data_IF_587968872553
#
_entry.id   IF_587968872553
#
_cell.length_a   1.000
_cell.length_b   1.000
_cell.length_c   1.000
_cell.angle_alpha   90.00
_cell.angle_beta   90.00
_cell.angle_gamma   90.00
#
_symmetry.space_group_name_H-M   'P 1'
#
loop_
_entity.id
_entity.type
_entity.pdbx_description
1 polymer ?
#
# COMPACT_ATOMS: atom_id res chain seq x y z
N UNK A 1 -6.74 -77.71 20.22
CA UNK A 1 -8.20 -77.14 20.06
C UNK A 1 -7.93 -75.86 20.27
N UNK A 2 -8.30 -74.43 19.89
CA UNK A 2 -9.23 -73.97 19.26
C UNK A 2 -9.98 -73.44 20.58
N UNK A 3 -10.44 -72.64 21.30
CA UNK A 3 -10.67 -70.85 20.44
C UNK A 3 -10.73 -70.09 21.83
N UNK A 4 -10.35 -68.61 21.77
CA UNK A 4 -10.48 -67.60 20.79
C UNK A 4 -9.40 -66.22 20.82
N UNK A 5 -10.38 -65.11 19.99
CA UNK A 5 -9.57 -63.69 19.96
C UNK A 5 -9.19 -62.94 20.86
N UNK A 6 -8.41 -62.27 20.73
CA UNK A 6 -8.14 -61.29 21.65
C UNK A 6 -7.85 -59.55 20.17
N UNK A 7 -9.06 -58.89 20.67
CA UNK A 7 -8.95 -57.63 19.99
C UNK A 7 -8.05 -56.38 20.09
N UNK A 8 -6.65 -56.32 19.86
CA UNK A 8 -5.60 -54.96 20.12
C UNK A 8 -6.69 -54.34 19.35
N UNK A 9 -6.82 -52.98 19.88
CA UNK A 9 -7.00 -51.50 19.26
C UNK A 9 -5.82 -50.91 18.85
N UNK A 10 -4.94 -51.34 17.86
CA UNK A 10 -3.96 -50.05 17.38
C UNK A 10 -4.49 -49.25 17.19
N UNK A 11 -4.29 -48.34 18.14
CA UNK A 11 -3.86 -46.40 17.33
C UNK A 11 -2.98 -46.49 16.87
N UNK A 12 -2.79 -46.58 15.56
CA UNK A 12 -1.63 -46.44 14.55
C UNK A 12 -1.88 -45.04 14.47
N UNK A 13 0.04 -44.27 14.86
CA UNK A 13 0.14 -42.95 15.17
C UNK A 13 -0.42 -42.28 13.67
N UNK A 14 -0.67 -41.75 13.43
CA UNK A 14 -0.52 -41.02 12.12
C UNK A 14 0.62 -39.57 12.15
N UNK A 15 2.21 -40.48 12.63
CA UNK A 15 2.93 -39.36 12.56
C UNK A 15 2.91 -38.83 11.02
N UNK A 16 1.98 -37.92 10.21
CA UNK A 16 2.29 -36.65 9.20
C UNK A 16 3.43 -35.72 9.78
N UNK A 17 4.58 -35.76 8.70
CA UNK A 17 5.71 -35.31 8.97
C UNK A 17 5.58 -33.53 8.96
N UNK A 18 5.43 -33.57 9.83
CA UNK A 18 5.84 -31.85 10.61
C UNK A 18 7.54 -31.79 10.46
N UNK A 19 8.09 -31.33 9.48
CA UNK A 19 9.61 -30.80 9.33
C UNK A 19 9.42 -29.83 10.64
N UNK A 20 9.71 -30.48 11.70
CA UNK A 20 10.22 -29.51 12.77
C UNK A 20 11.34 -28.66 11.97
N UNK A 21 11.12 -27.30 11.73
CA UNK A 21 12.18 -26.00 11.33
C UNK A 21 12.86 -26.01 12.64
N UNK A 22 14.20 -26.58 12.46
CA UNK A 22 15.09 -25.96 13.19
C UNK A 22 15.75 -24.72 13.69
N UNK A 23 15.47 -24.86 14.94
CA UNK A 23 15.86 -23.47 15.72
C UNK A 23 17.17 -22.64 14.80
N UNK A 24 16.43 -21.70 13.96
CA UNK A 24 17.46 -20.87 13.12
C UNK A 24 18.87 -20.36 13.89
N UNK A 25 20.42 -20.95 13.56
CA UNK A 25 21.46 -20.51 14.08
C UNK A 25 21.76 -18.77 14.50
N UNK A 26 22.77 -18.58 15.01
CA UNK A 26 23.30 -17.43 16.09
C UNK A 26 23.29 -16.61 14.75
N UNK A 27 24.08 -16.68 13.79
CA UNK A 27 23.90 -16.09 12.54
C UNK A 27 22.89 -15.52 11.52
N UNK A 28 21.95 -16.67 11.77
CA UNK A 28 20.84 -16.38 11.09
C UNK A 28 19.58 -15.76 11.95
N UNK A 29 20.10 -15.72 13.21
CA UNK A 29 19.23 -15.00 14.44
C UNK A 29 19.80 -13.64 14.28
N UNK A 30 21.19 -13.03 13.87
CA UNK A 30 21.46 -12.13 13.47
C UNK A 30 20.77 -11.27 12.64
N UNK A 31 20.54 -12.19 11.58
CA UNK A 31 20.51 -11.62 10.12
C UNK A 31 18.70 -11.19 10.23
N UNK A 32 18.36 -12.17 10.52
CA UNK A 32 16.78 -11.80 10.99
C UNK A 32 16.77 -10.86 11.56
N UNK A 33 17.06 -10.66 12.68
CA UNK A 33 17.36 -9.20 13.84
C UNK A 33 17.62 -8.07 12.31
N UNK A 34 18.65 -8.03 11.34
CA UNK A 34 19.01 -7.00 10.85
C UNK A 34 17.95 -6.61 9.78
N UNK A 35 17.34 -7.67 9.42
CA UNK A 35 16.20 -7.70 8.37
C UNK A 35 14.73 -6.99 8.94
N UNK A 36 14.68 -7.04 10.30
CA UNK A 36 13.42 -6.63 11.34
C UNK A 36 13.69 -5.42 11.34
N UNK A 37 15.27 -4.46 11.60
CA UNK A 37 14.79 -3.04 12.06
C UNK A 37 14.80 -2.35 11.11
N UNK A 38 14.24 -1.21 11.94
CA UNK A 38 13.43 -0.28 11.02
C UNK A 38 14.01 0.92 11.85
N UNK A 39 13.54 2.23 10.95
CA UNK A 39 14.39 3.27 10.93
C UNK A 39 13.08 4.28 10.55
N UNK A 40 12.48 5.30 11.44
CA UNK A 40 11.54 6.35 11.43
C UNK A 40 11.96 7.19 10.28
N UNK A 41 11.12 6.79 8.52
CA UNK A 41 11.17 7.62 7.59
C UNK A 41 9.84 8.35 7.63
N UNK A 42 9.90 9.88 7.13
CA UNK A 42 8.65 10.61 6.86
C UNK A 42 8.67 10.24 5.34
N UNK A 43 7.32 10.05 4.45
CA UNK A 43 6.84 9.86 3.06
C UNK A 43 7.30 11.66 2.57
N UNK A 44 7.12 12.24 3.18
CA UNK A 44 7.20 13.68 3.14
C UNK A 44 8.93 14.13 2.61
N UNK A 45 9.54 13.19 3.24
CA UNK A 45 11.08 13.67 2.81
C UNK A 45 11.64 12.83 1.52
N UNK A 46 10.52 12.17 1.13
CA UNK A 46 10.93 11.68 -0.57
C UNK A 46 9.84 11.86 -1.34
N UNK A 47 9.06 13.08 -0.72
CA UNK A 47 7.85 13.63 -2.44
C UNK A 47 8.85 15.09 -3.04
N UNK A 48 8.12 14.37 -4.34
CA UNK A 48 8.90 15.89 -4.72
C UNK A 48 7.89 17.05 -4.99
N UNK A 49 8.87 18.10 -5.29
CA UNK A 49 7.64 19.43 -5.47
C UNK A 49 6.27 19.05 -6.22
N UNK A 50 5.63 19.60 -5.75
CA UNK A 50 3.82 19.51 -6.96
C UNK A 50 4.56 21.00 -7.70
N UNK A 51 4.16 20.79 -9.47
CA UNK A 51 3.84 21.71 -10.52
C UNK A 51 2.31 22.40 -10.03
N UNK A 52 2.87 24.36 -9.60
CA UNK A 52 1.32 24.93 -9.74
C UNK A 52 0.32 24.20 -10.25
N UNK A 53 0.38 24.08 -11.54
CA UNK A 53 -0.55 23.89 -12.65
C UNK A 53 -1.21 22.65 -12.72
N UNK A 54 -0.38 21.76 -11.94
CA UNK A 54 -1.07 20.35 -11.55
C UNK A 54 -1.85 20.58 -10.44
N UNK A 55 -0.91 20.92 -9.10
CA UNK A 55 -1.81 21.57 -8.29
C UNK A 55 -3.21 22.09 -7.90
N UNK A 56 -3.48 22.87 -9.04
CA UNK A 56 -4.59 23.85 -9.44
C UNK A 56 -5.52 22.61 -9.96
N UNK A 57 -5.33 21.66 -10.72
CA UNK A 57 -6.09 20.67 -11.30
C UNK A 57 -6.50 19.68 -10.64
N UNK A 58 -5.52 19.56 -9.63
CA UNK A 58 -6.02 18.27 -8.43
C UNK A 58 -6.24 19.30 -7.60
N UNK A 59 -6.81 20.54 -6.83
CA UNK A 59 -7.41 20.95 -6.15
C UNK A 59 -8.75 21.35 -6.64
N UNK A 60 -8.83 21.33 -7.80
CA UNK A 60 -10.45 21.39 -8.28
C UNK A 60 -10.87 20.13 -8.64
N UNK A 61 -10.36 19.36 -9.08
CA UNK A 61 -10.86 17.78 -9.08
C UNK A 61 -11.23 17.38 -7.86
N UNK A 62 -10.68 17.80 -6.50
CA UNK A 62 -10.97 17.57 -5.34
C UNK A 62 -12.20 18.12 -4.98
N UNK A 63 -12.57 19.59 -4.90
CA UNK A 63 -13.56 20.18 -5.01
C UNK A 63 -14.93 19.45 -5.23
N UNK A 64 -14.63 19.23 -6.77
CA UNK A 64 -15.65 18.68 -7.28
C UNK A 64 -16.13 16.87 -6.95
N UNK A 65 -14.81 16.66 -6.21
CA UNK A 65 -14.95 15.19 -5.29
C UNK A 65 -15.73 15.05 -4.04
N UNK A 66 -15.60 16.51 -3.45
CA UNK A 66 -15.97 16.82 -1.78
C UNK A 66 -17.12 17.76 -1.97
N UNK A 67 -17.50 18.52 -2.85
CA UNK A 67 -18.85 19.33 -3.28
C UNK A 67 -20.23 18.48 -2.60
N UNK A 68 -20.83 18.99 -2.05
CA UNK A 68 -22.20 18.46 -2.21
C UNK A 68 -23.33 18.06 -3.52
N UNK A 69 -24.31 17.20 -3.19
CA UNK A 69 -24.91 17.23 -4.70
C UNK A 69 -24.08 15.85 -5.88
N UNK A 70 -24.75 15.56 -6.80
CA UNK A 70 -24.09 14.78 -8.24
C UNK A 70 -22.98 14.93 -8.03
N UNK A 71 -22.62 13.50 -8.36
CA UNK A 71 -21.26 13.41 -8.85
C UNK A 71 -21.02 13.08 -10.26
N UNK A 72 -20.09 13.39 -11.33
CA UNK A 72 -19.31 13.10 -12.31
C UNK A 72 -18.21 12.27 -12.24
N UNK A 73 -17.66 11.40 -11.48
CA UNK A 73 -16.79 10.91 -11.58
C UNK A 73 -15.65 10.92 -12.83
N UNK A 74 -15.82 10.77 -14.04
CA UNK A 74 -15.21 11.02 -14.93
C UNK A 74 -14.71 12.80 -15.33
N UNK A 75 -15.49 14.01 -14.70
CA UNK A 75 -15.19 14.90 -14.85
C UNK A 75 -13.73 15.09 -13.54
N UNK A 76 -13.66 13.96 -12.65
CA UNK A 76 -13.37 14.43 -11.55
C UNK A 76 -11.47 13.36 -12.13
N UNK A 77 -11.64 12.55 -12.94
CA UNK A 77 -10.71 11.83 -13.18
C UNK A 77 -9.97 12.24 -14.20
N UNK A 78 -10.78 13.16 -15.02
CA UNK A 78 -10.40 14.19 -16.18
C UNK A 78 -9.10 15.30 -15.30
N UNK A 79 -9.47 15.68 -14.29
CA UNK A 79 -8.71 16.44 -14.09
C UNK A 79 -7.69 15.61 -13.25
N UNK A 80 -7.62 14.51 -12.78
CA UNK A 80 -6.46 13.62 -11.72
C UNK A 80 -5.27 12.55 -12.36
N UNK A 81 -6.14 12.36 -14.20
CA UNK A 81 -4.79 11.92 -14.94
C UNK A 81 -4.44 13.18 -15.50
N UNK A 82 -4.45 14.29 -15.90
CA UNK A 82 -3.31 15.32 -16.40
C UNK A 82 -2.55 15.63 -15.15
N UNK A 83 -3.40 15.80 -14.18
CA UNK A 83 -2.49 15.95 -12.71
C UNK A 83 -1.24 15.16 -12.43
N UNK A 84 -1.52 14.04 -12.78
CA UNK A 84 -0.84 12.47 -12.39
C UNK A 84 0.21 12.51 -13.35
N UNK A 85 0.09 12.91 -14.88
CA UNK A 85 1.15 12.78 -16.05
C UNK A 85 1.89 13.80 -15.98
N UNK A 86 1.46 15.19 -15.33
CA UNK A 86 2.37 16.31 -15.20
C UNK A 86 3.45 15.89 -13.10
N UNK A 87 3.16 14.62 -12.90
CA UNK A 87 4.15 13.99 -11.46
C UNK A 87 3.15 13.71 -10.25
N UNK A 88 2.09 14.59 -10.53
CA UNK A 88 0.95 14.89 -9.34
C UNK A 88 0.74 13.87 -8.51
N UNK A 89 1.48 13.46 -7.49
CA UNK A 89 1.37 11.64 -7.06
C UNK A 89 -0.09 11.70 -6.35
N UNK A 90 -0.48 12.76 -5.72
CA UNK A 90 -1.59 12.80 -4.62
C UNK A 90 -2.67 12.86 -6.11
N UNK A 91 -2.82 12.98 -7.18
CA UNK A 91 -3.68 12.99 -8.35
C UNK A 91 -4.23 11.51 -8.68
N UNK A 92 -2.62 10.62 -8.92
CA UNK A 92 -2.13 9.59 -9.53
C UNK A 92 -2.87 8.85 -8.52
N UNK A 93 -2.78 8.58 -7.28
CA UNK A 93 -3.04 7.29 -6.69
C UNK A 93 -5.13 8.64 -6.40
N UNK A 94 -5.24 9.11 -6.41
CA UNK A 94 -6.70 9.28 -6.61
C UNK A 94 -7.58 8.65 -7.62
N UNK A 95 -6.36 8.63 -9.04
CA UNK A 95 -7.40 8.26 -10.29
C UNK A 95 -7.17 6.65 -9.79
N UNK A 96 -6.25 6.35 -9.48
CA UNK A 96 -6.37 4.85 -9.35
C UNK A 96 -6.94 4.38 -8.18
N UNK A 97 -7.38 5.01 -6.85
CA UNK A 97 -8.95 4.78 -6.42
C UNK A 97 -10.01 4.59 -7.17
N UNK A 98 -10.42 5.88 -7.75
CA UNK A 98 -11.70 6.12 -8.98
C UNK A 98 -11.75 4.85 -9.82
N UNK A 99 -11.19 4.53 -10.55
CA UNK A 99 -10.76 3.76 -11.50
C UNK A 99 -11.09 2.11 -10.94
N UNK A 100 -10.08 1.79 -9.68
CA UNK A 100 -10.00 0.75 -9.46
C UNK A 100 -11.41 0.12 -8.70
N UNK A 101 -12.16 1.56 -8.25
CA UNK A 101 -13.63 0.97 -7.45
C UNK A 101 -14.66 0.88 -8.68
N UNK A 102 -13.89 1.38 -9.80
CA UNK A 102 -15.27 1.50 -10.75
C UNK A 102 -15.81 2.17 -11.02
N UNK A 103 -16.04 4.10 -10.49
CA UNK A 103 -16.27 5.36 -9.94
C UNK A 103 -16.10 5.78 -11.37
N UNK A 104 -14.88 5.87 -11.88
CA UNK A 104 -14.87 6.37 -13.16
C UNK A 104 -14.63 5.57 -14.25
N UNK A 105 -14.70 5.79 -15.39
CA UNK A 105 -14.99 5.34 -16.65
C UNK A 105 -13.53 4.49 -17.19
N UNK A 106 -12.91 3.83 -17.48
CA UNK A 106 -11.48 3.66 -17.99
C UNK A 106 -11.79 1.85 -19.08
N UNK A 107 -11.09 2.24 -20.21
CA UNK A 107 -11.11 1.07 -21.32
C UNK A 107 -10.21 0.40 -20.67
N UNK A 108 -9.63 0.22 -19.86
CA UNK A 108 -8.71 -1.23 -19.42
C UNK A 108 -8.22 -0.61 -18.23
N UNK A 109 -9.22 -0.47 -16.60
CA UNK A 109 -9.26 0.19 -15.45
C UNK A 109 -8.12 -0.73 -14.69
N UNK A 110 -7.80 -1.89 -14.76
CA UNK A 110 -6.88 -2.52 -14.46
C UNK A 110 -4.91 -2.53 -14.58
N UNK A 111 -5.09 -2.21 -15.82
CA UNK A 111 -4.08 -1.51 -16.57
C UNK A 111 -3.50 -0.08 -16.07
N UNK A 112 -4.25 0.46 -16.48
CA UNK A 112 -4.74 1.78 -15.79
C UNK A 112 -4.06 2.22 -14.36
N UNK A 113 -4.82 1.52 -13.25
CA UNK A 113 -4.48 1.47 -11.92
C UNK A 113 -2.74 1.13 -11.82
N UNK A 114 -2.35 0.04 -12.18
CA UNK A 114 -0.76 -0.47 -12.37
C UNK A 114 -0.06 0.20 -12.98
N UNK A 115 -0.40 1.09 -14.27
CA UNK A 115 0.30 2.42 -14.53
C UNK A 115 0.51 3.45 -14.06
N UNK A 116 -0.37 3.87 -13.55
CA UNK A 116 0.02 4.88 -12.60
C UNK A 116 0.93 4.37 -11.10
N UNK A 117 0.50 3.43 -10.63
CA UNK A 117 1.28 3.09 -9.35
C UNK A 117 2.64 2.44 -9.66
N UNK A 118 2.84 2.17 -11.21
CA UNK A 118 4.02 2.18 -11.78
C UNK A 118 4.75 3.31 -11.85
N UNK A 119 4.40 4.45 -12.51
CA UNK A 119 5.22 5.69 -12.54
C UNK A 119 5.27 6.43 -11.02
N UNK A 120 4.39 6.07 -9.98
CA UNK A 120 5.29 6.32 -8.80
C UNK A 120 6.22 5.53 -8.55
N UNK A 121 6.07 4.21 -8.22
CA UNK A 121 7.51 3.67 -8.12
C UNK A 121 8.81 4.10 -8.60
N UNK A 122 8.51 4.20 -10.19
CA UNK A 122 9.75 4.91 -11.25
C UNK A 122 10.13 6.17 -10.20
N UNK A 123 9.23 7.01 -9.69
CA UNK A 123 9.74 8.30 -9.21
C UNK A 123 10.54 8.41 -7.94
N UNK A 124 10.32 6.66 -7.06
CA UNK A 124 10.87 6.33 -5.84
C UNK A 124 9.93 6.77 -4.91
N UNK A 125 8.75 7.35 -5.33
CA UNK A 125 7.64 7.37 -4.66
C UNK A 125 7.03 6.60 -3.63
N UNK A 126 7.07 6.66 -1.99
CA UNK A 126 6.73 5.85 -1.25
C UNK A 126 5.36 4.89 -1.38
N UNK A 127 4.11 5.89 -1.51
CA UNK A 127 3.22 5.31 -2.09
C UNK A 127 2.67 4.80 -3.60
N UNK A 128 3.81 4.68 -4.53
CA UNK A 128 3.72 3.89 -5.26
C UNK A 128 3.94 2.41 -5.09
N UNK A 129 4.34 2.12 -4.20
CA UNK A 129 5.40 0.67 -3.94
C UNK A 129 3.94 0.12 -2.91
N UNK A 130 3.47 1.20 -1.61
CA UNK A 130 1.86 0.10 -1.38
C UNK A 130 1.45 -0.08 -2.56
N UNK A 131 0.68 0.73 -3.30
CA UNK A 131 -0.38 0.66 -4.41
C UNK A 131 0.02 -0.64 -5.26
N UNK A 132 1.32 -0.66 -5.52
CA UNK A 132 1.74 -2.30 -6.14
C UNK A 132 1.57 -3.27 -5.25
N UNK A 133 2.36 -3.41 -4.33
CA UNK A 133 1.90 -3.99 -2.90
C UNK A 133 0.49 -4.61 -3.16
N UNK A 134 -0.56 -3.77 -2.49
CA UNK A 134 -2.27 -3.70 -2.82
C UNK A 134 -2.34 -4.59 -3.94
N UNK A 135 -1.99 -4.25 -5.44
CA UNK A 135 -2.65 -5.19 -6.69
C UNK A 135 -1.61 -6.61 -6.76
N UNK A 136 -0.55 -6.57 -6.31
CA UNK A 136 -0.12 -7.93 -6.03
C UNK A 136 -0.80 -9.04 -4.96
N UNK A 137 -1.13 -8.36 -3.88
CA UNK A 137 -1.80 -9.24 -2.91
C UNK A 137 -3.27 -8.91 -3.42
N UNK A 138 -3.62 -8.29 -4.03
CA UNK A 138 -5.54 -8.34 -4.67
C UNK A 138 -5.29 -9.19 -6.03
N UNK A 139 -4.37 -9.28 -6.60
CA UNK A 139 -5.19 -9.75 -8.32
C UNK A 139 -5.50 -8.62 -9.15
N UNK A 140 -5.18 -7.48 -8.75
CA UNK A 140 -6.00 -6.53 -10.00
C UNK A 140 -4.92 -6.00 -10.24
N UNK A 141 -4.98 -6.34 -12.18
CA UNK A 141 -4.28 -5.84 -13.06
C UNK A 141 -2.97 -6.68 -13.03
N UNK A 142 -2.12 -7.01 -11.69
CA UNK A 142 -1.46 -7.99 -11.52
C UNK A 142 -1.34 -9.54 -11.22
N UNK A 143 -1.05 -10.56 -11.40
CA UNK A 143 -0.61 -11.78 -11.18
C UNK A 143 -0.48 -11.43 -9.65
N UNK A 144 -1.62 -12.28 -8.91
CA UNK A 144 -1.39 -12.30 -7.13
C UNK A 144 -0.27 -12.93 -6.63
N UNK A 145 0.53 -12.26 -6.12
CA UNK A 145 1.44 -12.94 -5.31
C UNK A 145 1.78 -12.08 -4.00
N UNK A 146 1.33 -12.84 -2.82
CA UNK A 146 1.39 -12.29 -1.50
C UNK A 146 2.85 -12.55 -0.95
N UNK A 147 3.82 -12.84 -1.34
CA UNK A 147 5.31 -12.73 -0.69
C UNK A 147 5.70 -11.55 -1.70
N UNK A 148 5.36 -11.54 -3.13
CA UNK A 148 6.05 -10.17 -3.54
C UNK A 148 5.12 -9.18 -2.82
N UNK A 149 3.96 -9.15 -2.89
CA UNK A 149 3.15 -7.66 -1.70
C UNK A 149 3.82 -7.76 -0.72
N UNK A 150 4.03 -8.40 0.12
CA UNK A 150 4.96 -8.28 1.17
C UNK A 150 6.46 -7.25 1.24
N UNK A 151 7.05 -7.46 0.42
CA UNK A 151 8.23 -6.93 -0.73
C UNK A 151 7.96 -5.85 -0.88
N UNK A 152 7.17 -5.31 -1.45
CA UNK A 152 6.64 -3.98 -1.96
C UNK A 152 6.13 -3.13 -0.97
N UNK A 153 5.35 -3.77 -0.08
CA UNK A 153 4.66 -3.48 1.30
C UNK A 153 6.08 -3.21 2.33
N UNK A 154 6.74 -3.77 2.29
CA UNK A 154 7.92 -3.51 3.24
C UNK A 154 9.06 -2.52 2.88
N UNK A 155 9.36 -2.64 1.46
CA UNK A 155 9.71 -1.10 1.02
C UNK A 155 9.21 0.37 1.13
N UNK A 156 7.94 0.19 0.82
CA UNK A 156 7.11 1.52 1.24
C UNK A 156 6.85 1.91 2.49
N UNK A 157 7.28 1.18 3.57
CA UNK A 157 7.08 1.54 4.83
C UNK A 157 8.60 1.61 5.19
N UNK A 158 9.93 1.20 4.64
CA UNK A 158 10.99 1.85 4.84
C UNK A 158 11.21 2.88 4.08
N UNK A 159 10.92 3.17 2.93
CA UNK A 159 10.85 4.76 2.16
C UNK A 159 9.63 5.51 3.02
N UNK A 160 8.95 5.30 3.81
CA UNK A 160 8.17 6.28 5.03
C UNK A 160 6.47 6.26 4.58
N UNK A 161 6.20 5.21 3.64
CA UNK A 161 4.71 5.57 3.82
C UNK A 161 3.70 5.07 4.88
N UNK A 162 2.81 5.80 5.43
CA UNK A 162 2.21 5.62 6.45
C UNK A 162 1.36 4.49 6.97
N UNK A 163 0.60 4.36 5.70
CA UNK A 163 -0.27 2.88 5.56
C UNK A 163 0.68 1.82 5.09
N UNK A 164 1.32 1.44 4.68
CA UNK A 164 2.30 0.95 4.94
C UNK A 164 3.34 0.59 5.81
N UNK A 165 3.95 1.33 6.63
CA UNK A 165 4.11 1.32 8.15
C UNK A 165 3.14 0.82 8.83
N UNK A 166 2.16 1.54 8.80
CA UNK A 166 0.72 0.50 10.05
C UNK A 166 0.67 -0.97 9.44
N UNK A 167 0.37 -1.40 8.07
CA UNK A 167 0.58 -2.44 7.64
C UNK A 167 1.46 -3.73 8.09
N UNK A 168 2.57 -3.19 7.91
CA UNK A 168 3.85 -4.30 8.33
C UNK A 168 3.74 -3.66 9.75
N UNK A 169 3.67 -2.67 10.81
CA UNK A 169 3.40 -2.74 12.26
C UNK A 169 2.03 -3.98 12.73
N UNK A 170 1.02 -3.80 11.82
CA UNK A 170 -0.20 -5.03 12.41
C UNK A 170 0.33 -6.62 12.28
N UNK A 171 0.93 -6.78 11.13
CA UNK A 171 1.96 -8.14 10.57
C UNK A 171 2.81 -8.71 12.19
N UNK A 172 3.67 -7.61 12.42
CA UNK A 172 4.46 -7.79 13.73
C UNK A 172 4.08 -7.26 15.12
N UNK A 173 3.43 -6.97 15.15
CA UNK A 173 2.18 -6.60 16.59
C UNK A 173 2.18 -8.30 17.94
N UNK A 174 1.73 -9.08 16.72
CA UNK A 174 1.65 -10.35 17.72
C UNK A 174 2.53 -10.77 18.32
N UNK A 175 2.69 -10.92 19.78
CA UNK A 175 3.98 -11.13 21.17
C UNK A 175 4.41 -12.14 20.68
N UNK A 176 4.50 -13.16 19.51
CA UNK A 176 5.89 -13.88 19.01
C UNK A 176 6.53 -13.64 17.95
N UNK A 177 6.22 -12.07 17.65
CA UNK A 177 6.82 -11.42 16.20
C UNK A 177 7.78 -10.56 17.11
N UNK A 178 7.56 -9.48 16.48
CA UNK A 178 8.53 -8.12 17.06
C UNK A 178 7.23 -7.13 17.29
N UNK A 179 6.60 -7.09 18.78
CA UNK A 179 5.36 -6.05 19.24
C UNK A 179 6.06 -4.82 19.10
N UNK A 180 7.53 -4.95 19.63
CA UNK A 180 8.51 -3.17 20.04
C UNK A 180 8.72 -2.60 18.60
N UNK A 181 8.66 -3.63 17.55
CA UNK A 181 8.90 -2.81 16.24
C UNK A 181 7.69 -2.48 15.63
N UNK A 182 6.67 -3.11 15.79
CA UNK A 182 5.24 -2.75 15.48
C UNK A 182 5.13 -1.59 16.28
N UNK A 183 5.56 -1.16 17.45
CA UNK A 183 5.00 -0.14 17.94
C UNK A 183 5.70 0.79 17.75
N UNK A 184 7.20 0.79 16.86
CA UNK A 184 7.91 2.28 16.58
C UNK A 184 7.23 2.54 15.34
N UNK A 185 6.57 1.41 14.27
CA UNK A 185 6.63 1.61 13.15
C UNK A 185 4.73 2.41 13.09
N UNK A 186 4.49 1.75 14.22
CA UNK A 186 2.87 2.52 14.39
C UNK A 186 2.79 4.29 15.22
N UNK A 187 3.96 4.14 15.94
CA UNK A 187 4.52 5.83 16.41
C UNK A 187 4.50 6.22 15.13
N UNK A 188 5.72 6.15 13.91
CA UNK A 188 6.02 6.89 13.14
C UNK A 188 4.69 7.11 11.87
N UNK A 189 3.73 6.27 11.76
CA UNK A 189 2.88 6.37 10.82
C UNK A 189 1.92 7.23 11.45
N UNK A 190 1.65 7.58 12.80
CA UNK A 190 0.55 8.18 13.78
C UNK A 190 1.09 9.74 13.79
N UNK A 191 2.40 9.76 13.47
CA UNK A 191 3.16 10.78 13.70
C UNK A 191 2.69 11.42 12.53
N UNK A 192 2.75 11.20 10.96
CA UNK A 192 2.54 11.30 9.97
C UNK A 192 1.23 11.66 9.66
N UNK A 193 0.48 11.82 10.76
CA UNK A 193 -1.36 11.67 11.03
C UNK A 193 -1.65 10.25 9.96
N UNK A 194 -1.48 9.33 10.13
CA UNK A 194 -2.15 7.90 9.82
C UNK A 194 -3.26 7.60 11.29
N UNK A 195 -4.07 7.84 11.68
CA UNK A 195 -5.30 7.90 12.51
C UNK A 195 -5.38 6.89 13.10
N UNK A 196 -5.45 5.27 12.03
CA UNK A 196 -5.50 4.50 12.59
C UNK A 196 -4.28 3.43 13.42
N UNK A 197 -3.29 3.68 13.05
CA UNK A 197 -2.19 3.69 13.96
C UNK A 197 -1.85 4.39 14.95
N UNK A 198 -2.22 5.60 15.04
CA UNK A 198 -2.29 6.41 16.00
C UNK A 198 -3.06 5.85 17.31
N UNK A 199 -4.64 5.55 16.94
CA UNK A 199 -5.61 4.88 17.72
C UNK A 199 -4.68 3.42 18.49
N UNK A 200 -4.57 2.54 17.92
CA UNK A 200 -4.11 1.30 17.74
C UNK A 200 -2.33 1.58 18.70
N UNK A 201 -1.90 2.73 18.59
CA UNK A 201 -0.85 3.15 19.42
C UNK A 201 -1.39 3.14 20.67
N UNK A 202 -2.46 4.26 20.87
CA UNK A 202 -2.72 4.83 21.93
C UNK A 202 -3.29 3.42 22.84
N UNK A 203 -4.04 2.40 22.83
CA UNK A 203 -4.66 2.07 22.78
C UNK A 203 -3.42 0.85 23.96
N UNK A 204 -2.69 0.62 22.60
CA UNK A 204 -1.19 -0.48 23.33
C UNK A 204 -0.53 0.49 24.33
N UNK A 205 -0.24 1.55 24.32
CA UNK A 205 0.44 2.58 25.14
C UNK A 205 -0.58 2.45 26.48
N UNK A 206 -1.61 2.71 26.60
CA UNK A 206 -2.39 2.39 27.90
C UNK A 206 -2.03 0.97 28.61
N UNK A 207 -2.38 0.09 28.10
CA UNK A 207 -2.60 -1.23 28.01
C UNK A 207 -1.06 -1.62 28.91
N UNK A 208 0.10 -0.65 28.21
CA UNK A 208 1.38 -1.13 29.04
C UNK A 208 1.46 -0.04 30.17
N UNK A 209 0.43 0.79 30.82
CA UNK A 209 0.90 2.14 31.78
C UNK A 209 1.61 3.53 31.49
N UNK A 210 1.57 3.23 30.12
CA UNK A 210 2.11 4.27 29.43
C UNK A 210 0.91 5.56 29.15
N UNK A 211 0.40 5.96 30.08
CA UNK A 211 -0.98 6.66 29.90
C UNK A 211 -0.60 8.17 29.63
N UNK A 212 0.44 8.59 29.78
CA UNK A 212 0.94 10.09 29.55
C UNK A 212 1.15 9.98 27.53
N UNK A 213 1.85 9.19 27.25
CA UNK A 213 2.12 8.78 25.27
C UNK A 213 0.55 8.37 24.77
N UNK A 214 0.00 7.67 25.70
CA UNK A 214 -1.29 7.55 25.01
C UNK A 214 -2.23 8.21 24.57
N UNK A 215 -2.57 9.31 26.05
CA UNK A 215 -3.05 10.45 25.87
C UNK A 215 -2.37 11.59 24.31
N UNK A 216 -1.13 11.63 24.08
CA UNK A 216 -0.55 11.74 22.98
C UNK A 216 -0.80 10.89 21.53
N UNK A 217 -1.03 10.24 21.97
CA UNK A 217 -1.62 9.20 20.29
C UNK A 217 -2.70 9.15 20.66
N UNK A 218 -3.85 9.14 21.63
CA UNK A 218 -5.18 9.83 20.68
C UNK A 218 -5.21 10.98 20.08
N UNK A 219 -4.25 12.25 21.22
CA UNK A 219 -4.71 13.09 20.10
C UNK A 219 -3.96 13.46 18.67
N UNK A 220 -3.06 12.66 18.48
CA UNK A 220 -2.54 12.45 17.06
C UNK A 220 -4.09 11.59 16.08
N UNK A 221 -4.82 10.91 16.94
CA UNK A 221 -5.67 10.25 16.21
C UNK A 221 -6.94 11.18 16.22
N UNK A 222 -7.01 12.03 17.12
CA UNK A 222 -8.18 12.93 17.07
C UNK A 222 -8.22 14.29 15.58
N UNK A 223 -6.59 14.74 15.27
CA UNK A 223 -6.42 15.11 14.18
C UNK A 223 -6.31 14.39 12.93
N UNK A 224 -6.13 13.37 13.28
CA UNK A 224 -6.32 12.56 12.04
C UNK A 224 -7.92 12.24 11.97
N UNK A 225 -8.43 12.56 12.10
CA UNK A 225 -10.34 12.43 12.29
C UNK A 225 -10.75 11.09 12.73
N UNK A 226 -10.26 10.41 13.34
CA UNK A 226 -11.33 8.84 14.33
C UNK A 226 -11.97 9.65 15.57
N UNK A 227 -13.37 9.44 15.25
CA UNK A 227 -14.03 9.76 16.04
C UNK A 227 -13.69 8.96 17.58
N UNK A 228 -13.08 7.64 17.19
CA UNK A 228 -13.58 6.86 18.18
C UNK A 228 -11.95 7.56 19.39
N UNK A 229 -11.33 7.83 19.00
CA UNK A 229 -10.15 8.74 19.73
C UNK A 229 -10.85 9.59 20.29
N UNK A 230 -10.96 10.82 20.18
CA UNK A 230 -11.67 11.89 20.63
C UNK A 230 -12.83 11.39 22.01
N UNK A 231 -13.65 10.20 21.74
CA UNK A 231 -14.48 9.74 22.74
C UNK A 231 -14.03 8.84 23.71
N UNK A 232 -12.50 8.27 23.29
CA UNK A 232 -12.10 8.71 24.76
C UNK A 232 -10.67 9.26 25.58
N UNK A 233 -11.28 10.65 25.28
CA UNK A 233 -10.33 11.66 25.65
C UNK A 233 -11.56 12.49 26.72
N UNK A 234 -12.80 12.47 25.58
CA UNK A 234 -13.63 12.83 26.19
C UNK A 234 -14.09 12.31 27.68
N UNK A 235 -14.32 10.81 27.35
CA UNK A 235 -14.49 10.02 28.65
C UNK A 235 -13.45 10.16 29.98
N UNK A 236 -12.04 10.00 29.74
CA UNK A 236 -10.94 10.71 30.46
C UNK A 236 -11.05 11.76 30.72
N UNK A 237 -11.42 12.75 30.37
CA UNK A 237 -11.62 14.00 30.70
C UNK A 237 -12.60 14.38 32.08
N UNK A 238 -14.35 13.11 31.70
CA UNK A 238 -14.91 14.06 32.38
C UNK A 238 -15.15 12.93 33.55
N UNK A 239 -14.78 11.54 33.68
CA UNK A 239 -15.03 10.79 34.95
C UNK A 239 -13.63 9.43 34.60
N UNK A 240 -12.78 10.26 35.26
CA UNK A 240 -11.53 8.69 34.95
C UNK A 240 -11.44 7.95 35.76
N UNK A 241 -11.78 8.28 37.08
CA UNK A 241 -11.88 6.84 37.99
C UNK A 241 -13.00 5.61 37.50
N UNK A 242 -13.92 6.40 36.30
CA UNK A 242 -15.05 5.68 36.11
C UNK A 242 -14.30 4.64 34.60
N UNK A 243 -12.85 4.59 34.24
CA UNK A 243 -12.51 3.96 33.32
C UNK A 243 -12.12 2.89 33.72
N UNK A 244 -12.07 1.51 33.01
CA UNK A 244 -11.31 0.52 33.50
C UNK A 244 -9.76 0.69 33.62
N UNK A 245 -9.04 0.25 35.03
CA UNK A 245 -7.91 0.62 35.14
C UNK A 245 -6.88 0.43 34.15
N UNK A 246 -6.96 -0.49 33.64
CA UNK A 246 -6.22 -1.51 32.13
C UNK A 246 -6.15 -0.06 30.90
N UNK A 247 -7.33 0.74 30.93
CA UNK A 247 -7.46 2.11 29.78
C UNK A 247 -7.37 3.39 30.55
N UNK A 248 -7.29 3.80 31.53
CA UNK A 248 -7.34 4.65 32.81
C UNK A 248 -6.22 5.56 32.09
N UNK A 249 -6.55 6.89 31.44
CA UNK A 249 -5.28 7.95 31.18
C UNK A 249 -5.37 8.75 32.39
N UNK A 250 -3.98 9.03 32.48
CA UNK A 250 -3.52 9.93 33.94
C UNK A 250 -3.98 11.38 33.16
N UNK A 251 -4.91 11.83 33.48
CA UNK A 251 -5.30 13.32 32.84
C UNK A 251 -6.20 13.71 34.06
N UNK A 252 -6.35 15.26 34.61
CA UNK A 252 -7.02 15.81 35.67
C UNK A 252 -8.24 15.88 34.65
N UNK A 253 -9.74 15.76 35.72
CA UNK A 253 -10.57 16.09 35.72
C UNK A 253 -10.92 17.65 35.10
N UNK A 254 -11.96 17.66 33.49
CA UNK A 254 -11.65 19.13 32.99
C UNK A 254 -12.80 18.85 32.11
N UNK A 255 -14.17 18.96 32.57
CA UNK A 255 -15.84 19.28 31.82
C UNK A 255 -15.75 19.69 30.72
N UNK A 256 -14.82 20.70 30.87
CA UNK A 256 -14.66 21.53 29.46
C UNK A 256 -14.10 21.39 28.45
N UNK A 257 -12.97 20.10 28.67
CA UNK A 257 -12.06 19.30 27.56
C UNK A 257 -13.40 18.11 27.10
N UNK A 258 -13.44 17.69 28.30
CA UNK A 258 -14.59 16.60 27.95
C UNK A 258 -15.44 17.40 26.82
N UNK A 259 -16.13 18.48 27.06
CA UNK A 259 -17.21 18.96 25.84
C UNK A 259 -16.93 19.09 24.81
N UNK A 260 -15.34 20.08 24.78
CA UNK A 260 -14.67 19.86 23.56
C UNK A 260 -14.08 18.79 22.56
N UNK A 261 -13.69 17.39 23.48
CA UNK A 261 -13.71 16.20 22.74
C UNK A 261 -15.10 15.83 21.94
N UNK A 262 -16.28 16.22 22.69
CA UNK A 262 -18.05 15.94 22.58
C UNK A 262 -18.30 16.39 21.42
N UNK A 263 -17.75 17.30 21.29
CA UNK A 263 -18.63 18.54 19.76
C UNK A 263 -17.57 18.06 18.69
N UNK A 264 -16.20 17.78 18.79
CA UNK A 264 -15.10 17.17 18.04
C UNK A 264 -16.17 15.22 17.61
N UNK A 265 -16.35 14.85 18.67
CA UNK A 265 -17.00 13.30 18.43
C UNK A 265 -18.44 13.59 17.34
N UNK A 266 -19.34 15.11 17.57
CA UNK A 266 -20.36 15.24 16.71
C UNK A 266 -19.60 15.34 15.60
N UNK A 267 -18.91 16.51 15.13
CA UNK A 267 -18.36 17.29 13.71
C UNK A 267 -17.97 15.80 13.12
N UNK A 268 -17.15 14.81 13.85
CA UNK A 268 -16.80 13.97 12.87
C UNK A 268 -17.67 12.73 12.36
N UNK A 269 -18.61 12.71 13.60
CA UNK A 269 -19.79 11.21 13.08
C UNK A 269 -20.93 12.41 12.12
N UNK A 270 -21.46 13.48 11.99
CA UNK A 270 -22.06 14.01 10.91
C UNK A 270 -21.45 14.12 10.08
N UNK A 271 -20.44 14.12 9.60
CA UNK A 271 -19.22 14.87 8.65
C UNK A 271 -18.75 13.29 8.06
N UNK A 272 -19.08 12.21 8.76
CA UNK A 272 -18.38 10.98 8.54
C UNK A 272 -18.08 10.43 7.22
N UNK A 273 -18.96 10.53 6.09
CA UNK A 273 -19.02 10.49 4.50
C UNK A 273 -17.59 11.30 3.86
N UNK A 274 -17.37 12.48 4.33
CA UNK A 274 -16.36 13.14 3.80
C UNK A 274 -15.14 12.94 4.64
N UNK A 275 -15.14 12.20 5.15
CA UNK A 275 -13.11 11.38 5.91
C UNK A 275 -12.56 13.19 6.50
N UNK A 276 -13.34 13.85 7.23
CA UNK A 276 -12.99 14.91 8.04
C UNK A 276 -11.74 15.03 8.96
N UNK A 277 -10.93 15.90 8.83
CA UNK A 277 -9.98 16.01 9.97
C UNK A 277 -9.50 17.12 10.41
N UNK A 278 -8.80 17.16 11.64
CA UNK A 278 -9.01 18.10 13.05
C UNK A 278 -7.82 18.72 13.23
N UNK A 279 -6.87 19.05 11.92
CA UNK A 279 -5.31 19.50 12.23
C UNK A 279 -5.37 20.65 12.96
N UNK A 280 -6.07 21.00 13.44
CA UNK A 280 -6.71 22.45 14.48
C UNK A 280 -7.02 21.64 16.19
N UNK A 281 -6.65 20.78 16.20
CA UNK A 281 -7.37 20.33 17.60
C UNK A 281 -6.35 20.76 18.90
N UNK A 282 -5.07 20.96 18.59
CA UNK A 282 -4.61 21.84 19.76
C UNK A 282 -4.73 23.15 19.44
N UNK A 283 -5.48 23.83 18.66
CA UNK A 283 -5.60 25.17 18.76
C UNK A 283 -7.39 25.25 19.65
N UNK A 284 -7.93 24.02 19.42
CA UNK A 284 -9.39 23.66 20.35
C UNK A 284 -9.17 23.05 21.74
N UNK A 285 -8.20 22.02 21.71
CA UNK A 285 -8.00 21.27 23.23
C UNK A 285 -7.17 21.09 22.90
N UNK A 286 -5.72 21.91 23.73
CA UNK A 286 -4.72 21.64 23.68
C UNK A 286 -4.23 21.33 25.11
N UNK A 287 -3.35 20.16 24.83
CA UNK A 287 -3.24 19.01 26.26
C UNK A 287 -2.81 19.88 27.30
N UNK A 288 -3.49 19.04 28.57
CA UNK A 288 -2.46 19.77 29.70
C UNK A 288 -1.26 19.75 29.82
N UNK A 289 -0.05 20.77 30.53
CA UNK A 289 -0.73 21.57 31.54
C UNK A 289 -1.03 22.70 30.25
N UNK A 290 -0.94 22.80 29.23
CA UNK A 290 -2.09 24.03 28.75
C UNK A 290 -3.39 24.33 29.39
N UNK A 291 -3.11 25.98 28.81
CA UNK A 291 -4.87 26.80 29.49
C UNK A 291 -5.59 25.83 27.90
N UNK A 292 -7.23 26.02 27.93
CA UNK A 292 -7.80 26.13 26.91
C UNK A 292 -8.10 27.34 25.94
N UNK A 293 -7.61 27.74 25.18
CA UNK A 293 -8.08 29.14 24.38
C UNK A 293 -9.24 28.92 24.40
N UNK A 294 -9.74 31.00 23.99
CA UNK A 294 -11.03 31.08 23.33
C UNK A 294 -11.28 30.57 22.00
N UNK A 295 -11.88 30.06 21.67
CA UNK A 295 -13.05 28.96 20.62
C UNK A 295 -14.36 29.28 20.34
N UNK A 296 -14.40 29.50 19.27
CA UNK A 296 -15.49 29.88 18.55
C UNK A 296 -16.71 29.19 17.88
N UNK A 297 -16.04 27.97 18.27
CA UNK A 297 -17.36 26.54 17.77
C UNK A 297 -16.94 25.78 16.52
N UNK A 298 -15.93 26.61 15.29
CA UNK A 298 -16.05 26.33 14.10
C UNK A 298 -14.49 25.68 13.61
N UNK A 299 -14.17 24.52 13.09
CA UNK A 299 -13.30 23.90 12.48
C UNK A 299 -12.80 24.11 11.35
N UNK A 300 -11.23 24.38 11.23
CA UNK A 300 -10.83 23.84 10.14
C UNK A 300 -11.18 23.93 9.22
N UNK A 301 -11.28 22.62 8.82
CA UNK A 301 -12.25 21.72 7.84
C UNK A 301 -13.19 22.44 6.85
N UNK A 302 -13.77 23.32 7.83
CA UNK A 302 -15.60 23.55 7.47
C UNK A 302 -15.02 25.75 7.16
N UNK A 303 -13.57 25.87 7.42
CA UNK A 303 -13.55 26.99 6.64
C UNK A 303 -12.79 26.96 5.51
N UNK A 304 -12.24 25.63 5.34
CA UNK A 304 -11.52 25.37 4.18
C UNK A 304 -12.49 24.93 3.18
N UNK A 305 -13.61 23.63 3.77
CA UNK A 305 -14.43 23.31 2.28
C UNK A 305 -15.69 24.67 2.26
N UNK A 306 -15.51 25.98 2.73
CA UNK A 306 -16.26 27.24 2.24
C UNK A 306 -15.62 27.51 1.25
N UNK A 307 -14.38 27.50 0.98
CA UNK A 307 -13.28 28.06 -0.47
C UNK A 307 -13.82 27.47 -1.48
N UNK A 308 -14.49 27.52 -2.80
CA UNK A 308 -14.23 27.39 -3.86
C UNK A 308 -12.90 27.46 -4.13
N UNK A 309 -12.15 26.33 -4.92
CA UNK A 309 -10.93 26.70 -5.69
C UNK A 309 -11.52 27.51 -7.17
N UNK A 310 -10.49 28.30 -7.61
CA UNK A 310 -10.72 28.85 -9.48
C UNK A 310 -10.91 27.28 -10.16
N UNK A 311 -11.67 27.85 -10.99
CA UNK A 311 -11.71 26.48 -12.38
C UNK A 311 -10.10 26.78 -13.05
N UNK A 312 -9.85 25.87 -13.46
CA UNK A 312 -8.56 26.08 -14.56
C UNK A 312 -9.20 25.74 -15.37
N UNK A 313 -8.77 26.86 -16.89
CA UNK A 313 -9.36 27.53 -17.75
C UNK A 313 -9.01 25.78 -18.68
N UNK A 314 -9.68 26.19 -19.64
CA UNK A 314 -9.74 24.74 -20.84
C UNK A 314 -8.81 25.04 -21.34
N UNK A 315 -8.04 26.22 -21.87
CA UNK A 315 -6.37 26.65 -22.32
C UNK A 315 -5.51 26.34 -21.56
N UNK A 316 -5.49 26.07 -20.51
CA UNK A 316 -4.60 25.50 -19.09
C UNK A 316 -4.65 23.97 -19.66
N UNK A 317 -6.03 23.28 -19.44
CA UNK A 317 -6.18 22.13 -19.86
C UNK A 317 -5.87 21.26 -21.12
N UNK A 318 -6.43 22.00 -21.68
CA UNK A 318 -5.74 21.86 -23.61
C UNK A 318 -4.49 21.86 -23.20
N UNK A 319 -3.51 22.47 -22.56
CA UNK A 319 -1.74 22.74 -23.06
C UNK A 319 -1.65 21.86 -22.15
N UNK A 320 -1.93 21.05 -20.62
CA UNK A 320 -1.25 20.37 -20.36
C UNK A 320 -1.33 19.09 -20.75
N UNK A 321 -2.46 18.69 -21.49
CA UNK A 321 -3.43 17.58 -21.73
C UNK A 321 -2.18 17.44 -23.16
N UNK A 322 -1.85 17.94 -23.79
CA UNK A 322 -1.05 18.34 -25.26
C UNK A 322 0.20 17.90 -24.94
N UNK A 323 0.81 18.59 -23.78
CA UNK A 323 2.56 18.26 -23.67
C UNK A 323 2.40 17.12 -22.96
N UNK A 324 1.58 16.09 -22.92
CA UNK A 324 1.45 14.71 -22.58
C UNK A 324 1.13 13.62 -23.05
N UNK A 325 0.15 14.33 -24.99
CA UNK A 325 -0.20 13.20 -25.39
C UNK A 325 -1.51 12.84 -25.06
N UNK A 326 -2.27 13.56 -24.17
CA UNK A 326 -3.67 13.03 -23.42
C UNK A 326 -4.43 14.05 -24.19
N UNK A 327 -6.08 13.04 -24.52
CA UNK A 327 -7.18 13.53 -24.96
C UNK A 327 -7.33 14.52 -23.30
N UNK A 328 -7.90 15.73 -23.96
CA UNK A 328 -8.23 16.94 -22.79
C UNK A 328 -9.28 16.53 -22.21
N UNK A 329 -10.04 16.22 -23.19
CA UNK A 329 -11.65 15.84 -22.35
C UNK A 329 -11.63 14.57 -21.22
N UNK A 330 -10.85 13.98 -21.31
CA UNK A 330 -10.56 12.59 -20.60
C UNK A 330 -9.54 12.08 -19.73
N UNK A 331 -8.87 12.59 -20.07
CA UNK A 331 -7.27 12.14 -19.66
C UNK A 331 -6.84 11.65 -20.33
N UNK A 332 -7.41 10.45 -20.97
CA UNK A 332 -6.77 9.12 -21.92
C UNK A 332 -5.46 9.66 -22.46
N UNK A 333 -4.61 8.49 -22.50
CA UNK A 333 -3.21 8.99 -23.43
C UNK A 333 -4.32 8.73 -25.09
N UNK A 334 -4.03 9.55 -26.05
CA UNK A 334 -4.04 9.35 -27.12
C UNK A 334 -3.67 8.11 -27.69
N UNK A 335 -4.03 7.78 -28.69
CA UNK A 335 -2.82 6.27 -29.88
C UNK A 335 -2.24 7.30 -30.60
N UNK A 336 -1.15 6.88 -30.45
CA UNK A 336 0.06 7.37 -31.48
C UNK A 336 -0.23 7.35 -33.11
N UNK A 337 -0.52 8.32 -33.17
CA UNK A 337 -0.79 8.19 -35.10
C UNK A 337 0.17 7.77 -35.97
N UNK A 338 -0.65 6.55 -36.81
CA UNK A 338 0.06 6.13 -37.24
C UNK A 338 0.46 7.30 -39.02
N UNK A 339 1.40 8.23 -38.83
CA UNK A 339 1.82 8.77 -39.46
C UNK A 339 3.05 9.86 -39.69
N UNK A 340 4.20 9.51 -39.91
CA UNK A 340 5.29 9.88 -40.47
C UNK A 340 5.92 9.35 -40.26
N UNK A 341 6.99 8.43 -41.78
CA UNK A 341 8.50 8.09 -41.67
C UNK A 341 9.47 9.05 -41.49
N UNK A 342 9.75 9.57 -40.29
CA UNK A 342 11.18 9.92 -39.82
C UNK A 342 12.05 9.14 -39.22
N UNK A 343 13.34 8.61 -39.70
CA UNK A 343 14.42 8.37 -39.51
C UNK A 343 14.79 9.13 -38.30
N UNK A 344 14.45 8.69 -36.81
CA UNK A 344 15.53 9.31 -36.09
C UNK A 344 16.16 8.47 -35.77
N UNK A 345 17.71 9.28 -35.35
CA UNK A 345 18.57 8.13 -35.05
C UNK A 345 18.76 7.87 -33.99
N UNK A 346 19.10 6.81 -33.39
CA UNK A 346 18.57 6.23 -31.68
C UNK A 346 19.33 7.44 -30.55
N UNK A 347 18.59 7.76 -29.60
CA UNK A 347 19.00 8.33 -28.81
C UNK A 347 19.38 7.49 -27.67
N UNK A 348 20.30 7.43 -27.06
CA UNK A 348 21.19 6.21 -25.70
C UNK A 348 20.25 6.14 -24.61
N UNK A 349 18.29 6.71 -24.72
CA UNK A 349 17.83 6.20 -23.22
C UNK A 349 17.45 5.11 -23.36
N UNK A 350 18.37 4.39 -22.80
CA UNK A 350 17.68 2.68 -22.60
C UNK A 350 16.20 2.57 -21.98
N UNK A 351 15.41 2.64 -22.33
CA UNK A 351 13.97 2.38 -21.84
C UNK A 351 13.87 0.92 -22.02
N UNK A 352 13.91 0.75 -20.36
CA UNK A 352 13.50 -0.55 -19.53
C UNK A 352 12.52 -1.58 -20.62
N UNK A 353 13.19 -2.48 -20.87
CA UNK A 353 11.70 -3.46 -21.60
C UNK A 353 10.16 -3.46 -20.67
N UNK A 354 8.82 -3.43 -21.37
CA UNK A 354 7.93 -3.51 -20.21
C UNK A 354 7.70 -5.01 -20.02
N UNK A 355 7.09 -4.95 -18.73
CA UNK A 355 6.66 -5.72 -18.22
C UNK A 355 5.72 -6.68 -18.66
N UNK A 356 5.76 -7.95 -19.27
CA UNK A 356 5.29 -9.02 -19.84
C UNK A 356 5.57 -9.44 -21.43
N UNK A 357 6.79 -8.18 -21.91
CA UNK A 357 7.13 -8.46 -22.55
C UNK A 357 8.04 -10.08 -23.17
N UNK A 358 8.36 -10.77 -24.06
CA UNK A 358 8.59 -12.59 -23.68
C UNK A 358 10.28 -12.42 -24.96
N UNK A 359 11.08 -13.77 -24.44
CA UNK A 359 12.37 -13.47 -25.57
C UNK A 359 12.21 -15.37 -25.35
N UNK A 360 12.77 -15.84 -26.19
CA UNK A 360 12.67 -17.08 -26.77
C UNK A 360 14.32 -17.80 -25.79
N UNK A 361 14.32 -18.85 -25.20
CA UNK A 361 15.26 -20.31 -25.05
C UNK A 361 16.32 -19.87 -26.41
N UNK A 362 17.53 -19.70 -26.37
CA UNK A 362 18.57 -19.77 -26.80
C UNK A 362 19.08 -17.87 -27.63
N UNK A 363 17.89 -17.28 -26.83
CA UNK A 363 18.38 -15.54 -27.15
C UNK A 363 18.97 -15.01 -26.23
N UNK A 364 19.83 -13.90 -26.57
CA UNK A 364 20.29 -13.11 -25.01
C UNK A 364 19.38 -12.60 -24.65
N UNK A 365 19.04 -12.50 -22.93
CA UNK A 365 18.25 -11.67 -22.48
C UNK A 365 17.86 -10.12 -22.62
N UNK A 366 17.04 -9.64 -23.18
CA UNK A 366 17.07 -8.39 -23.29
C UNK A 366 17.20 -7.41 -22.64
N UNK A 367 16.59 -8.13 -21.36
CA UNK A 367 16.18 -6.96 -20.07
C UNK A 367 17.09 -7.62 -18.87
N UNK A 368 17.31 -7.13 -17.93
CA UNK A 368 17.53 -7.39 -16.60
C UNK A 368 16.57 -7.50 -15.74
N UNK A 369 16.45 -8.67 -15.44
CA UNK A 369 15.08 -8.92 -14.54
C UNK A 369 14.35 -10.05 -14.12
N UNK A 370 13.13 -10.24 -13.68
CA UNK A 370 13.25 -11.84 -12.95
C UNK A 370 11.70 -12.77 -14.36
N UNK A 371 12.16 -13.59 -15.26
CA UNK A 371 11.35 -14.15 -16.11
C UNK A 371 10.84 -15.18 -15.62
N UNK A 372 9.59 -15.51 -16.24
CA UNK A 372 8.98 -16.85 -15.81
C UNK A 372 8.38 -17.46 -17.06
N UNK A 373 8.89 -18.38 -17.39
CA UNK A 373 9.05 -19.37 -18.63
C UNK A 373 7.43 -20.14 -18.82
N UNK A 374 6.84 -20.24 -19.77
CA UNK A 374 5.74 -20.20 -20.04
C UNK A 374 5.84 -22.10 -20.86
N UNK A 375 5.26 -22.85 -20.03
CA UNK A 375 4.73 -24.18 -20.15
C UNK A 375 3.63 -24.61 -20.68
N UNK A 376 3.34 -25.73 -21.09
CA UNK A 376 2.08 -26.47 -21.43
C UNK A 376 1.79 -26.99 -20.27
N UNK A 377 -0.13 -26.84 -20.39
CA UNK A 377 -0.65 -27.87 -19.04
C UNK A 377 0.07 -28.96 -18.82
N UNK A 378 0.04 -29.53 -17.17
CA UNK A 378 0.46 -30.83 -17.14
C UNK A 378 1.92 -31.15 -17.19
N UNK A 379 2.90 -29.83 -16.93
CA UNK A 379 4.33 -30.11 -16.73
C UNK A 379 4.48 -29.18 -16.40
N UNK A 380 5.49 -30.05 -15.09
CA UNK A 380 6.64 -29.69 -13.74
C UNK A 380 7.89 -28.70 -13.70
N UNK A 381 7.97 -28.04 -13.72
CA UNK A 381 9.18 -27.63 -13.34
C UNK A 381 9.51 -25.97 -12.88
N UNK A 382 11.20 -25.85 -12.59
CA UNK A 382 10.84 -24.16 -12.20
C UNK A 382 10.74 -23.57 -13.08
N UNK A 383 9.72 -22.47 -13.12
CA UNK A 383 9.40 -21.28 -14.43
C UNK A 383 10.06 -20.24 -14.49
N UNK A 384 9.96 -19.88 -12.91
CA UNK A 384 10.75 -18.46 -12.54
C UNK A 384 12.17 -18.17 -12.61
N UNK A 385 12.85 -17.76 -13.02
CA UNK A 385 14.62 -17.24 -12.99
C UNK A 385 14.78 -15.74 -12.77
N UNK A 386 15.97 -15.19 -12.65
CA UNK A 386 15.93 -13.84 -12.81
C UNK A 386 17.55 -14.35 -14.02
N UNK A 387 17.51 -13.29 -14.71
CA UNK A 387 18.92 -12.98 -15.89
C UNK A 387 19.15 -11.81 -15.64
N UNK A 388 20.66 -11.68 -16.03
CA UNK A 388 20.85 -10.41 -16.75
C UNK A 388 20.68 -9.78 -17.84
N UNK A 389 20.94 -8.59 -18.08
CA UNK A 389 21.04 -8.40 -19.79
C UNK A 389 22.25 -8.86 -20.19
N UNK A 390 21.49 -9.83 -21.11
CA UNK A 390 23.19 -10.25 -22.22
C UNK A 390 23.16 -11.90 -21.94
N UNK A 391 22.63 -12.17 -20.87
CA UNK A 391 22.64 -13.51 -20.73
C UNK A 391 22.04 -14.42 -21.79
N UNK A 392 22.37 -15.99 -22.01
CA UNK A 392 21.70 -16.88 -22.77
C UNK A 392 20.76 -17.46 -22.20
N UNK A 393 19.19 -16.80 -22.37
CA UNK A 393 18.34 -17.98 -21.64
C UNK A 393 18.00 -19.53 -21.99
N UNK A 394 17.90 -20.39 -20.94
CA UNK A 394 18.01 -21.46 -21.17
C UNK A 394 17.08 -22.31 -21.76
N UNK A 395 17.24 -23.46 -21.98
CA UNK A 395 16.24 -24.36 -22.16
C UNK A 395 15.72 -24.79 -20.47
N UNK A 396 14.46 -25.19 -20.11
CA UNK A 396 13.90 -25.86 -19.02
C UNK A 396 13.89 -27.26 -19.21
N UNK A 397 15.02 -27.94 -18.07
CA UNK A 397 14.33 -29.52 -17.98
C UNK A 397 13.16 -29.87 -16.81
N UNK A 398 11.82 -30.52 -17.70
CA UNK A 398 10.87 -30.70 -16.81
C UNK A 398 11.15 -31.92 -16.88
N UNK A 399 9.72 -32.12 -15.35
CA UNK A 399 9.33 -33.53 -15.31
C UNK A 399 8.33 -33.91 -15.79
N UNK A 400 7.83 -34.87 -16.95
CA UNK A 400 6.75 -35.50 -17.34
C UNK A 400 6.23 -36.67 -16.75
N UNK A 401 5.35 -36.57 -15.77
CA UNK A 401 4.95 -37.93 -15.11
C UNK A 401 4.51 -38.78 -16.12
N UNK A 402 4.51 -40.29 -15.48
CA UNK A 402 3.90 -41.52 -16.68
C UNK A 402 2.25 -41.48 -15.46
N UNK A 403 1.63 -41.46 -16.68
CA UNK A 403 0.12 -42.07 -16.09
C UNK A 403 0.14 -43.16 -15.10
N UNK A 404 0.94 -44.10 -14.64
CA UNK A 404 0.85 -45.20 -13.44
C UNK A 404 2.41 -44.74 -12.71
N UNK A 405 2.58 -43.99 -11.90
CA UNK A 405 3.76 -43.26 -10.73
C UNK A 405 4.64 -44.33 -10.84
N UNK A 406 4.21 -45.74 -10.34
CA UNK A 406 5.16 -46.75 -9.90
C UNK A 406 5.86 -46.74 -11.34
N UNK A 407 5.60 -46.69 -12.28
CA UNK A 407 6.70 -46.77 -13.79
C UNK A 407 7.47 -45.49 -13.62
N UNK A 408 7.78 -44.57 -13.28
CA UNK A 408 8.16 -43.29 -12.77
C UNK A 408 9.56 -43.97 -11.71
N UNK A 409 9.02 -44.79 -10.67
CA UNK A 409 9.90 -45.74 -9.57
C UNK A 409 10.94 -46.57 -10.21
N UNK A 410 10.84 -47.52 -11.22
CA UNK A 410 10.97 -48.11 -11.64
C UNK A 410 12.50 -48.52 -13.30
N UNK A 411 11.40 -47.23 -14.03
CA UNK A 411 11.88 -46.84 -14.90
C UNK A 411 12.89 -45.57 -15.18
N UNK A 412 13.09 -45.21 -13.94
CA UNK A 412 13.71 -43.61 -13.68
C UNK A 412 12.75 -42.46 -14.33
N UNK A 413 12.64 -41.58 -13.31
CA UNK A 413 12.19 -40.13 -13.83
C UNK A 413 12.29 -39.62 -15.73
N UNK A 414 10.52 -39.62 -16.37
CA UNK A 414 10.86 -38.94 -17.73
C UNK A 414 11.61 -37.31 -17.20
N UNK A 415 12.66 -36.95 -17.21
CA UNK A 415 12.98 -35.19 -17.66
C UNK A 415 13.24 -35.01 -18.78
N UNK A 416 12.86 -34.00 -19.07
CA UNK A 416 12.84 -33.57 -21.13
C UNK A 416 13.21 -32.43 -20.93
N UNK A 417 14.36 -32.07 -21.66
CA UNK A 417 14.83 -30.44 -22.22
C UNK A 417 13.98 -30.21 -23.12
N UNK A 418 13.11 -28.64 -23.04
CA UNK A 418 12.55 -28.10 -23.80
C UNK A 418 13.13 -26.59 -24.34
N UNK A 419 12.93 -26.27 -24.74
CA UNK A 419 12.77 -24.48 -25.30
C UNK A 419 11.39 -24.16 -24.77
N UNK A 420 11.90 -22.83 -24.65
CA UNK A 420 10.38 -22.34 -24.05
C UNK A 420 10.38 -20.72 -24.44
N UNK A 421 9.26 -19.91 -24.28
CA UNK A 421 9.03 -18.64 -23.79
C UNK A 421 9.20 -18.27 -22.82
N UNK A 422 9.81 -17.54 -22.42
CA UNK A 422 10.21 -16.29 -21.80
C UNK A 422 9.53 -15.46 -21.32
N UNK A 423 8.83 -14.89 -20.33
CA UNK A 423 8.03 -13.57 -20.36
C UNK A 423 9.00 -12.74 -18.69
N UNK A 424 8.59 -11.90 -19.29
CA UNK A 424 9.50 -10.86 -18.25
C UNK A 424 8.10 -10.43 -17.31
N UNK A 425 8.54 -10.27 -15.80
CA UNK A 425 7.50 -10.56 -15.21
C UNK A 425 7.99 -9.02 -13.76
N UNK A 426 9.34 -9.13 -13.48
CA UNK A 426 9.56 -8.20 -12.61
C UNK A 426 11.12 -7.15 -13.28
N UNK A 427 11.09 -6.41 -12.64
CA UNK A 427 12.92 -5.80 -12.75
C UNK A 427 13.56 -6.54 -11.54
N UNK A 428 15.21 -6.30 -11.92
CA UNK A 428 16.04 -6.36 -11.10
C UNK A 428 16.30 -5.26 -10.69
N UNK A 429 16.30 -5.31 -9.39
CA UNK A 429 17.00 -4.36 -8.26
C UNK A 429 18.72 -3.95 -8.50
N UNK A 430 19.14 -3.21 -9.35
CA UNK A 430 20.23 -2.59 -9.02
C UNK A 430 20.60 -2.42 -7.49
N UNK A 431 21.56 -2.78 -6.74
CA UNK A 431 21.78 -2.41 -4.89
C UNK A 431 22.82 -0.83 -5.53
#
# INVERSE_FOLDING_TARGET
MRILISICLAIASLSACSKESALPGSSDLANVRANLAFTCTHEADRLPALDPDAEALFRYGRYLQTRDGPKNFDEVARYFRIAAAHGHYKANHNVQQLVSQGLASSPNAANEAVEWASQLVKQGIPTGYYDIGYYLKSGYGLKQNTELALKYIRKAADLGNPDAQYYVAKLLAPHDKAPDIARQMRQCAADQGHGRAAYELAIHLSYIGRSHDAVLAYQKGVAAGVSGTAMNLERAFLAPESVDKRFALDVPEDPERSRRYQLIVQFLRDNTLANPKVPDVDQIVPLPPAKLPPWDGTFEWERQRAQVPPKPSEELIDRLAKEKHLDPATGWQLPADAQTSQTVAPSDVVARLPLGSTARTGMRCPEGGVWCAQLRPGLQAETTRTFEKGDVLPMIDFYEPRALAWLDWVLGERRLTTEVVWKLVAYEDKA
#
